data_IF_717891226215
#
_entry.id   IF_717891226215
#
_cell.length_a   1.000
_cell.length_b   1.000
_cell.length_c   1.000
_cell.angle_alpha   90.00
_cell.angle_beta   90.00
_cell.angle_gamma   90.00
#
_symmetry.space_group_name_H-M   'P 1'
#
loop_
_entity.id
_entity.type
_entity.pdbx_description
1 polymer ?
#
# COMPACT_ATOMS: atom_id res chain seq x y z
N UNK A 1 2.63 -9.29 15.45
CA UNK A 1 3.55 -8.36 14.76
C UNK A 1 3.21 -8.36 13.40
N UNK A 2 2.44 -7.46 13.62
CA UNK A 2 2.70 -6.61 12.09
C UNK A 2 3.68 -5.85 10.99
N UNK A 3 3.97 -6.36 9.77
CA UNK A 3 4.87 -5.54 8.87
C UNK A 3 4.07 -4.51 8.42
N UNK A 4 4.32 -3.27 8.78
CA UNK A 4 3.45 -2.00 7.73
C UNK A 4 4.43 -2.28 6.42
N UNK A 5 3.92 -1.97 5.19
CA UNK A 5 4.29 -1.30 4.04
C UNK A 5 4.51 -0.46 3.46
N UNK A 6 5.57 0.69 3.59
CA UNK A 6 5.72 2.07 3.71
C UNK A 6 6.46 2.18 1.87
N UNK A 7 5.67 3.21 1.52
CA UNK A 7 6.54 3.89 -0.09
C UNK A 7 5.34 4.65 -0.47
N UNK A 8 5.86 4.60 -2.04
CA UNK A 8 5.68 5.52 -3.30
C UNK A 8 4.58 5.59 -3.74
N UNK A 9 3.54 4.34 -3.09
CA UNK A 9 2.00 4.51 -3.72
C UNK A 9 1.55 6.31 -2.65
N UNK A 10 2.64 6.81 -2.08
CA UNK A 10 1.85 7.96 -1.45
C UNK A 10 1.15 9.03 -2.32
N UNK A 11 0.99 9.09 -3.42
CA UNK A 11 -0.04 10.01 -3.97
C UNK A 11 -1.18 9.32 -4.74
N UNK A 12 -1.54 7.91 -4.92
CA UNK A 12 -2.69 6.94 -4.74
C UNK A 12 -3.36 6.39 -3.29
N UNK A 13 -1.96 6.39 -2.70
CA UNK A 13 -2.32 6.11 -1.37
C UNK A 13 -2.66 6.55 -0.39
N UNK A 14 -2.25 7.70 0.10
CA UNK A 14 -2.39 8.79 0.78
C UNK A 14 -4.36 9.46 0.50
N UNK A 15 -4.82 8.72 -1.02
CA UNK A 15 -6.44 8.89 -1.11
C UNK A 15 -7.22 7.58 -0.94
N UNK A 16 -6.34 6.94 -0.10
CA UNK A 16 -7.36 5.52 0.76
C UNK A 16 -7.33 6.05 2.21
N UNK A 17 -5.87 6.54 2.78
CA UNK A 17 -5.67 6.58 4.07
C UNK A 17 -6.50 7.63 4.49
N UNK A 18 -6.63 8.45 4.35
CA UNK A 18 -7.71 9.89 4.74
C UNK A 18 -8.96 9.84 4.49
N UNK A 19 -9.39 8.64 4.61
CA UNK A 19 -10.68 7.78 5.02
C UNK A 19 -11.16 8.25 6.01
N UNK A 20 -10.67 8.01 6.73
CA UNK A 20 -10.97 7.60 8.21
C UNK A 20 -10.41 8.01 9.33
N UNK A 21 -9.31 8.61 9.00
CA UNK A 21 -8.29 9.30 10.81
C UNK A 21 -6.94 10.25 10.23
N UNK A 22 -7.15 10.20 8.85
CA UNK A 22 -6.16 11.60 9.33
C UNK A 22 -6.30 12.77 9.95
N UNK A 23 -5.52 13.51 10.11
CA UNK A 23 -5.62 14.62 11.55
C UNK A 23 -6.07 15.81 10.62
N UNK A 24 -7.06 16.32 10.25
CA UNK A 24 -6.97 17.63 9.34
C UNK A 24 -6.20 18.61 9.89
N UNK A 25 -4.74 18.73 8.82
CA UNK A 25 -4.54 19.68 8.06
C UNK A 25 -5.82 20.92 7.50
N UNK A 26 -6.43 21.56 8.59
CA UNK A 26 -7.76 22.22 7.89
C UNK A 26 -7.25 23.20 6.86
N UNK A 27 -7.17 23.69 5.82
CA UNK A 27 -7.10 24.73 5.06
C UNK A 27 -8.34 25.52 5.48
N UNK A 28 -7.47 26.51 6.37
CA UNK A 28 -8.27 27.20 7.00
C UNK A 28 -9.45 27.73 6.23
N UNK A 29 -11.15 27.79 6.69
CA UNK A 29 -12.21 28.07 6.42
C UNK A 29 -12.54 28.41 4.74
N UNK A 30 -12.95 27.02 3.99
CA UNK A 30 -14.12 27.58 3.04
C UNK A 30 -15.20 27.35 3.73
N UNK A 31 -15.76 28.49 4.03
CA UNK A 31 -17.47 28.22 4.91
C UNK A 31 -18.50 28.05 3.99
N UNK A 32 -18.23 27.60 3.04
CA UNK A 32 -19.43 27.75 1.46
C UNK A 32 -19.78 26.27 0.59
N UNK A 33 -18.82 25.38 0.75
CA UNK A 33 -19.25 23.76 0.48
C UNK A 33 -19.40 22.81 0.70
N UNK A 34 -19.36 22.86 2.60
CA UNK A 34 -19.31 21.97 3.12
C UNK A 34 -20.33 22.09 4.36
N UNK A 35 -21.18 21.42 4.77
CA UNK A 35 -22.35 22.39 5.91
C UNK A 35 -22.10 21.57 7.13
N UNK A 36 -20.59 21.18 7.64
CA UNK A 36 -20.14 20.89 8.53
C UNK A 36 -19.66 22.37 9.70
N UNK A 37 -20.79 22.25 10.81
CA UNK A 37 -20.12 23.17 11.58
C UNK A 37 -18.72 23.43 12.53
N UNK A 38 -18.05 24.43 12.03
CA UNK A 38 -16.34 24.51 12.83
C UNK A 38 -16.59 24.53 13.92
N UNK A 39 -15.39 24.02 14.69
CA UNK A 39 -15.46 23.89 15.97
C UNK A 39 -15.40 25.11 16.63
N UNK A 40 -15.70 25.04 17.96
CA UNK A 40 -15.90 26.90 18.80
C UNK A 40 -14.72 27.77 18.85
N UNK A 41 -13.32 26.95 18.97
CA UNK A 41 -12.31 27.47 18.84
C UNK A 41 -11.82 28.88 17.85
N UNK A 42 -11.75 27.93 16.32
CA UNK A 42 -11.31 28.64 15.53
C UNK A 42 -12.56 29.89 15.34
N UNK A 43 -13.45 29.70 14.77
CA UNK A 43 -14.55 30.39 14.83
C UNK A 43 -14.08 32.18 15.20
N UNK A 44 -13.48 32.56 16.24
CA UNK A 44 -13.24 33.99 16.48
C UNK A 44 -11.99 34.42 15.83
N UNK A 45 -11.27 33.57 15.59
CA UNK A 45 -9.75 33.77 14.50
C UNK A 45 -10.32 33.99 13.14
N UNK A 46 -11.05 33.15 12.53
CA UNK A 46 -11.10 33.15 11.45
C UNK A 46 -12.77 34.51 10.75
N UNK A 47 -13.01 34.27 11.53
CA UNK A 47 -14.06 35.89 11.74
C UNK A 47 -13.37 37.18 10.86
N UNK A 48 -11.49 37.18 11.31
CA UNK A 48 -10.88 38.47 10.94
C UNK A 48 -10.31 37.88 9.12
N UNK A 49 -10.54 37.11 9.40
CA UNK A 49 -9.91 36.34 8.29
C UNK A 49 -10.81 36.55 6.28
N UNK A 50 -10.53 37.62 5.92
CA UNK A 50 -11.39 38.04 4.84
C UNK A 50 -10.78 38.17 3.61
N UNK A 51 -10.84 37.89 2.25
CA UNK A 51 -9.89 37.82 1.17
C UNK A 51 -9.58 36.84 1.10
N UNK A 52 -9.69 35.54 1.94
CA UNK A 52 -9.06 34.18 2.10
C UNK A 52 -8.76 33.55 0.81
N UNK A 53 -9.77 33.40 0.17
CA UNK A 53 -10.30 33.09 -1.65
C UNK A 53 -9.38 33.68 -2.84
N UNK A 54 -9.14 35.03 -2.71
CA UNK A 54 -8.34 35.77 -3.67
C UNK A 54 -7.03 35.50 -3.23
N UNK A 55 -6.40 35.14 -1.65
CA UNK A 55 -5.61 35.02 -1.44
C UNK A 55 -5.03 33.44 -1.92
N UNK A 56 -5.61 32.30 -1.88
CA UNK A 56 -5.54 31.14 -2.04
C UNK A 56 -5.47 31.41 -3.99
N UNK A 57 -5.75 31.61 -4.58
CA UNK A 57 -5.47 31.85 -5.90
C UNK A 57 -4.16 32.54 -6.70
N UNK A 58 -3.72 33.67 -5.45
CA UNK A 58 -2.46 34.11 -5.83
C UNK A 58 -1.75 33.79 -5.71
N UNK A 59 -1.69 32.22 -4.52
CA UNK A 59 -0.58 31.68 -4.12
C UNK A 59 0.37 30.77 -5.53
N UNK A 60 -1.05 30.31 -6.70
CA UNK A 60 -0.17 29.81 -7.39
C UNK A 60 0.82 30.75 -8.57
N UNK A 61 0.88 32.18 -8.02
CA UNK A 61 1.90 33.05 -8.40
C UNK A 61 3.17 32.89 -7.43
N UNK A 62 3.08 32.65 -6.24
CA UNK A 62 3.83 33.02 -5.41
C UNK A 62 4.55 31.46 -5.16
N UNK A 63 4.19 30.21 -5.22
CA UNK A 63 4.37 29.06 -4.76
C UNK A 63 4.54 27.72 -6.01
N UNK A 64 5.50 27.42 -6.81
CA UNK A 64 5.68 26.33 -7.57
C UNK A 64 4.55 25.42 -7.56
N UNK A 65 4.28 24.72 -6.57
CA UNK A 65 3.21 24.25 -6.21
C UNK A 65 1.78 23.95 -6.08
N UNK A 66 1.61 23.42 -7.21
CA UNK A 66 -0.05 23.48 -7.83
C UNK A 66 -0.77 22.98 -6.65
N UNK A 67 -1.89 23.31 -5.97
CA UNK A 67 -3.00 22.47 -5.31
C UNK A 67 -3.95 22.53 -5.84
N UNK A 68 -3.80 20.92 -5.73
CA UNK A 68 -5.07 20.43 -6.61
C UNK A 68 -6.25 19.69 -5.50
N UNK A 69 -7.20 20.47 -4.76
CA UNK A 69 -7.88 20.24 -3.33
C UNK A 69 -9.22 19.12 -3.97
N UNK A 70 -9.97 18.62 -5.16
CA UNK A 70 -11.01 18.23 -5.97
C UNK A 70 -11.28 17.51 -6.72
N UNK A 71 -10.88 16.40 -6.99
CA UNK A 71 -10.64 14.94 -7.75
C UNK A 71 -10.83 13.50 -7.00
N UNK A 72 -10.61 13.75 -5.88
CA UNK A 72 -10.09 12.41 -4.82
C UNK A 72 -11.45 11.46 -4.74
N UNK A 73 -12.41 11.55 -4.66
CA UNK A 73 -13.70 11.23 -4.24
C UNK A 73 -14.05 10.34 -5.87
N UNK A 74 -14.34 11.27 -6.87
CA UNK A 74 -14.72 10.99 -8.20
C UNK A 74 -13.50 10.13 -8.90
N UNK A 75 -12.50 10.15 -8.69
CA UNK A 75 -11.25 8.79 -8.95
C UNK A 75 -11.49 7.86 -8.61
N UNK A 76 -11.99 7.90 -7.48
CA UNK A 76 -12.41 6.63 -6.73
C UNK A 76 -13.25 6.09 -7.21
N UNK A 77 -14.38 6.37 -7.31
CA UNK A 77 -15.85 6.34 -8.09
C UNK A 77 -15.76 5.93 -9.78
N UNK A 78 -14.69 6.41 -10.55
CA UNK A 78 -14.41 6.25 -11.48
C UNK A 78 -13.73 4.89 -11.76
N UNK A 79 -12.73 4.51 -10.91
CA UNK A 79 -11.91 3.16 -10.87
C UNK A 79 -12.75 1.95 -10.16
N UNK A 80 -14.09 2.28 -10.06
CA UNK A 80 -14.52 1.07 -9.50
C UNK A 80 -14.78 0.34 -7.96
N UNK A 81 -14.81 1.73 -7.18
CA UNK A 81 -14.60 2.10 -5.84
C UNK A 81 -13.19 1.14 -5.28
N UNK A 82 -13.47 1.48 -3.86
CA UNK A 82 -12.13 1.00 -3.17
C UNK A 82 -11.90 -0.63 -2.93
N UNK A 83 -12.87 -1.53 -3.43
CA UNK A 83 -13.28 -2.91 -3.39
C UNK A 83 -12.14 -3.05 -4.64
N UNK A 84 -12.93 -2.73 -6.35
CA UNK A 84 -12.42 -2.89 -7.24
C UNK A 84 -10.66 -2.17 -7.48
N UNK A 85 -10.46 -1.29 -6.93
CA UNK A 85 -9.17 -0.89 -6.56
C UNK A 85 -8.34 -2.09 -6.13
N UNK A 86 -8.77 -2.64 -4.92
CA UNK A 86 -8.08 -3.71 -3.85
C UNK A 86 -7.30 -4.69 -4.39
N UNK A 87 -8.79 -5.15 -5.69
CA UNK A 87 -8.57 -6.65 -6.06
C UNK A 87 -7.22 -6.55 -6.85
N UNK A 88 -6.92 -5.33 -7.75
CA UNK A 88 -5.56 -5.58 -8.38
C UNK A 88 -3.97 -5.17 -7.58
N UNK A 89 -4.53 -5.52 -6.23
CA UNK A 89 -3.26 -5.49 -5.28
C UNK A 89 -3.04 -6.74 -4.41
N UNK A 90 -2.24 -6.39 -3.89
CA UNK A 90 -1.83 -7.69 -2.94
C UNK A 90 -2.24 -7.61 -1.58
N UNK A 91 -3.81 -6.69 -1.26
CA UNK A 91 -4.25 -6.81 -0.10
C UNK A 91 -4.90 -8.42 0.03
N UNK A 92 -5.62 -9.19 -0.69
CA UNK A 92 -5.98 -10.20 -0.23
C UNK A 92 -5.05 -11.36 0.27
N UNK A 93 -3.70 -10.93 0.46
CA UNK A 93 -2.34 -11.68 0.62
C UNK A 93 -2.05 -11.67 2.21
N UNK A 94 -2.72 -10.23 2.36
CA UNK A 94 -2.27 -9.73 3.64
C UNK A 94 -3.37 -10.32 5.12
N UNK A 95 -4.32 -11.05 4.21
CA UNK A 95 -5.33 -11.85 5.16
C UNK A 95 -6.00 -11.05 6.38
N UNK A 96 -6.28 -9.69 5.98
CA UNK A 96 -7.04 -8.69 6.71
C UNK A 96 -8.56 -9.05 6.79
N UNK A 97 -9.06 -9.13 7.64
CA UNK A 97 -10.69 -9.02 7.06
C UNK A 97 -11.62 -8.07 6.70
N UNK A 98 -11.13 -6.77 6.48
CA UNK A 98 -11.91 -5.91 6.32
C UNK A 98 -10.72 -4.81 5.82
N UNK A 99 -10.71 -3.60 5.22
CA UNK A 99 -9.68 -2.61 4.78
C UNK A 99 -10.27 -1.13 5.48
N UNK A 100 -11.36 -0.99 6.01
CA UNK A 100 -11.68 0.01 7.15
C UNK A 100 -10.35 -0.04 8.80
N UNK A 101 -9.98 0.53 8.94
CA UNK A 101 -9.17 0.70 9.81
C UNK A 101 -7.98 0.83 9.67
N UNK A 102 -7.47 0.47 8.50
CA UNK A 102 -5.97 0.04 7.84
C UNK A 102 -5.20 1.44 7.78
N UNK A 103 -4.41 1.75 8.30
CA UNK A 103 -3.20 2.75 8.34
C UNK A 103 -2.07 2.46 7.85
N UNK A 104 -1.34 3.20 6.55
CA UNK A 104 -0.07 3.42 5.86
C UNK A 104 0.60 3.94 6.69
N UNK A 105 1.64 3.42 7.20
CA UNK A 105 2.96 3.99 8.59
C UNK A 105 3.62 5.28 7.53
N UNK A 106 3.13 6.82 7.71
CA UNK A 106 3.67 7.88 6.91
C UNK A 106 5.39 7.92 7.05
N UNK A 107 5.70 7.40 8.01
CA UNK A 107 7.57 7.50 7.83
C UNK A 107 7.47 6.49 9.24
N UNK A 108 8.15 5.68 8.14
CA UNK A 108 9.04 4.42 9.40
C UNK A 108 10.22 5.24 10.56
N UNK A 109 10.13 4.79 11.65
CA UNK A 109 10.95 5.37 12.59
C UNK A 109 12.43 5.42 12.32
N UNK A 110 12.98 4.94 11.09
CA UNK A 110 14.54 4.69 10.14
C UNK A 110 14.59 5.79 9.16
N UNK A 111 13.64 5.70 8.58
CA UNK A 111 13.23 7.01 7.78
C UNK A 111 13.53 8.50 8.35
N UNK A 112 12.42 8.59 9.13
CA UNK A 112 12.60 9.65 10.34
C UNK A 112 14.11 9.96 10.94
N UNK A 113 14.75 8.98 11.36
CA UNK A 113 15.90 9.07 12.15
C UNK A 113 16.53 9.15 11.05
N UNK A 114 16.81 9.38 9.84
CA UNK A 114 17.59 9.31 8.48
C UNK A 114 17.81 10.65 7.89
N UNK A 115 16.03 11.35 8.19
CA UNK A 115 15.56 12.84 7.13
C UNK A 115 16.72 14.03 7.57
N UNK A 116 17.15 13.55 8.85
CA UNK A 116 18.59 14.53 9.14
C UNK A 116 19.84 14.65 9.12
N UNK A 117 20.09 13.07 9.41
CA UNK A 117 21.44 12.61 8.73
C UNK A 117 22.42 13.08 7.57
N UNK A 118 23.87 13.58 7.67
CA UNK A 118 24.25 13.86 6.48
C UNK A 118 24.64 12.96 5.05
N UNK A 119 23.94 12.60 4.60
CA UNK A 119 24.25 11.87 3.90
C UNK A 119 24.58 12.11 2.24
N UNK A 120 25.62 11.02 2.03
CA UNK A 120 25.70 11.61 0.30
C UNK A 120 24.80 11.18 -0.90
N UNK A 121 25.24 11.29 -1.96
CA UNK A 121 23.82 11.32 -2.93
C UNK A 121 23.59 10.02 -3.45
N UNK A 122 24.76 8.97 -2.96
CA UNK A 122 24.42 7.50 -3.07
C UNK A 122 23.29 6.80 -2.07
N UNK A 123 23.72 6.93 -1.33
CA UNK A 123 22.71 7.26 0.35
C UNK A 123 21.62 7.58 0.30
N UNK A 124 21.10 8.67 -0.46
CA UNK A 124 19.86 9.08 -0.66
C UNK A 124 19.06 9.10 -1.64
N UNK A 125 19.66 8.03 -2.73
CA UNK A 125 19.59 7.67 -3.94
C UNK A 125 19.21 6.33 -3.75
N UNK A 126 19.55 5.79 -3.21
CA UNK A 126 19.35 4.01 -1.89
C UNK A 126 18.18 4.44 -1.15
N UNK A 127 17.78 5.21 -0.23
CA UNK A 127 17.02 5.52 0.01
C UNK A 127 15.72 5.95 -0.75
N UNK A 128 15.84 6.31 -1.52
CA UNK A 128 14.83 6.79 -2.85
C UNK A 128 14.03 5.75 -3.22
N UNK A 129 14.75 4.10 -3.47
CA UNK A 129 14.38 2.89 -3.98
C UNK A 129 13.61 2.15 -2.41
N UNK A 130 13.63 2.39 -1.20
CA UNK A 130 12.65 1.86 -0.35
C UNK A 130 11.50 1.84 -0.65
N UNK A 131 11.14 3.10 -0.78
CA UNK A 131 9.43 3.36 -1.38
C UNK A 131 9.06 2.53 -2.56
N UNK A 132 9.50 2.96 -3.76
CA UNK A 132 9.79 1.91 -4.99
C UNK A 132 9.39 0.26 -4.75
N UNK A 133 9.74 0.15 -4.11
CA UNK A 133 10.00 -1.54 -3.47
C UNK A 133 8.47 -2.12 -3.48
N UNK A 134 7.89 -1.38 -2.60
CA UNK A 134 6.90 -1.41 -1.56
C UNK A 134 5.43 -1.04 -2.86
N UNK A 135 5.44 0.15 -3.18
CA UNK A 135 4.58 0.31 -4.74
C UNK A 135 4.64 -0.76 -5.22
N UNK A 136 6.06 -1.59 -5.95
CA UNK A 136 6.27 -2.54 -6.86
C UNK A 136 5.24 -3.65 -6.26
N UNK A 137 5.54 -4.18 -5.20
CA UNK A 137 5.03 -4.87 -3.96
C UNK A 137 3.83 -5.11 -3.92
N UNK A 138 3.39 -3.87 -3.48
CA UNK A 138 1.60 -3.22 -3.36
C UNK A 138 0.52 -4.07 -4.70
N UNK A 139 1.54 -3.80 -5.71
CA UNK A 139 0.61 -3.46 -7.19
C UNK A 139 1.20 -4.91 -7.84
N UNK A 140 2.13 -6.05 -7.51
CA UNK A 140 2.34 -6.46 -7.98
C UNK A 140 1.26 -7.54 -8.42
N UNK A 141 0.39 -7.99 -8.29
CA UNK A 141 -0.70 -8.94 -8.97
C UNK A 141 -1.25 -8.45 -10.42
N UNK A 142 -0.48 -6.95 -10.64
CA UNK A 142 -1.75 -6.18 -11.76
C UNK A 142 -0.02 -5.73 -12.46
N UNK A 143 1.27 -5.51 -11.91
CA UNK A 143 2.35 -5.38 -12.54
C UNK A 143 2.81 -6.51 -13.34
N UNK A 144 2.91 -7.47 -12.48
CA UNK A 144 3.41 -9.37 -12.76
C UNK A 144 2.32 -10.24 -13.57
N UNK A 145 1.43 -9.35 -14.52
CA UNK A 145 0.82 -10.13 -15.49
C UNK A 145 1.14 -10.80 -16.57
N UNK A 146 1.00 -11.83 -17.10
CA UNK A 146 1.43 -12.14 -18.54
C UNK A 146 1.21 -11.29 -20.00
N UNK A 147 0.00 -10.38 -19.74
CA UNK A 147 -1.04 -10.05 -20.50
C UNK A 147 -0.44 -8.82 -20.58
N UNK A 148 0.76 -7.81 -20.00
CA UNK A 148 1.57 -6.54 -19.42
C UNK A 148 2.62 -6.81 -20.24
N UNK A 149 2.96 -7.73 -20.35
CA UNK A 149 4.58 -8.25 -20.62
C UNK A 149 5.16 -9.30 -21.84
N UNK A 150 5.00 -8.76 -23.51
CA UNK A 150 5.53 -9.76 -24.17
C UNK A 150 7.27 -9.95 -23.95
N UNK A 151 7.59 -11.42 -23.29
CA UNK A 151 9.37 -11.65 -23.05
C UNK A 151 8.43 -13.17 -22.19
N UNK A 152 10.18 -13.62 -22.19
CA UNK A 152 10.48 -14.67 -21.56
C UNK A 152 9.73 -14.60 -20.03
N UNK A 153 9.70 -15.69 -19.44
CA UNK A 153 8.75 -15.77 -18.35
C UNK A 153 9.88 -16.42 -17.47
N UNK A 154 10.44 -16.12 -16.10
CA UNK A 154 11.33 -17.16 -15.20
C UNK A 154 10.90 -17.15 -14.15
N UNK A 155 11.58 -18.36 -13.65
CA UNK A 155 10.90 -18.99 -12.03
C UNK A 155 11.68 -18.03 -10.84
N UNK A 156 11.62 -17.86 -9.75
CA UNK A 156 12.19 -16.88 -9.05
C UNK A 156 12.62 -17.89 -8.00
N UNK A 157 13.94 -18.50 -8.46
CA UNK A 157 14.70 -18.84 -7.10
C UNK A 157 14.51 -20.44 -7.10
N UNK A 158 14.05 -20.75 -5.94
CA UNK A 158 13.34 -21.88 -5.20
C UNK A 158 11.60 -22.07 -4.50
N UNK A 159 11.33 -20.89 -5.45
CA UNK A 159 9.70 -20.70 -5.28
C UNK A 159 9.19 -21.07 -6.57
N UNK A 160 7.72 -21.18 -6.43
CA UNK A 160 6.84 -21.32 -7.98
C UNK A 160 6.28 -20.33 -8.35
N UNK A 161 6.93 -19.02 -7.87
CA UNK A 161 6.87 -17.50 -8.81
C UNK A 161 7.28 -17.60 -9.74
N UNK A 162 6.77 -17.08 -11.14
CA UNK A 162 7.06 -16.76 -12.18
C UNK A 162 6.94 -15.34 -12.87
N UNK A 163 7.99 -14.63 -13.35
CA UNK A 163 7.88 -13.27 -13.09
C UNK A 163 7.90 -12.94 -14.57
N UNK A 164 6.91 -12.27 -15.04
CA UNK A 164 6.78 -11.78 -16.44
C UNK A 164 7.68 -10.45 -16.48
N UNK A 165 8.91 -10.48 -17.37
CA UNK A 165 9.06 -8.98 -17.70
C UNK A 165 10.66 -9.10 -16.38
N UNK A 166 11.67 -7.92 -16.47
CA UNK A 166 12.43 -7.86 -15.80
C UNK A 166 12.43 -6.45 -14.92
N UNK A 167 11.32 -6.80 -13.95
CA UNK A 167 11.52 -6.26 -12.47
C UNK A 167 12.14 -6.19 -11.62
N UNK A 168 13.27 -5.11 -10.94
CA UNK A 168 14.12 -5.44 -9.91
C UNK A 168 14.06 -5.25 -8.96
N UNK A 169 13.22 -4.12 -8.37
CA UNK A 169 12.68 -4.19 -6.90
C UNK A 169 11.56 -5.11 -6.80
N UNK A 170 10.62 -5.92 -7.53
CA UNK A 170 9.75 -6.46 -7.30
C UNK A 170 10.62 -8.20 -6.93
N UNK A 171 11.51 -8.51 -7.73
CA UNK A 171 12.73 -9.64 -7.26
C UNK A 171 12.97 -9.64 -5.94
N UNK A 172 13.51 -8.37 -6.32
CA UNK A 172 13.96 -8.25 -4.06
C UNK A 172 13.09 -8.58 -3.20
N UNK A 173 11.75 -7.71 -3.85
CA UNK A 173 10.72 -7.92 -2.49
C UNK A 173 10.11 -9.64 -2.51
N UNK A 174 10.18 -9.86 -2.96
CA UNK A 174 9.59 -11.39 -3.22
C UNK A 174 10.54 -12.03 -2.46
N UNK A 175 12.31 -12.29 -2.84
CA UNK A 175 13.30 -12.72 -2.57
C UNK A 175 13.33 -12.65 -1.05
N UNK A 176 12.96 -11.14 -0.60
CA UNK A 176 13.12 -10.99 1.12
C UNK A 176 11.41 -11.33 1.49
N UNK A 177 10.38 -11.98 0.85
CA UNK A 177 9.69 -12.66 1.74
C UNK A 177 9.93 -14.09 2.07
N UNK A 178 10.32 -14.95 0.83
CA UNK A 178 10.35 -16.09 1.09
C UNK A 178 11.87 -16.92 1.30
N UNK A 179 12.18 -15.69 2.09
CA UNK A 179 13.76 -16.24 2.69
C UNK A 179 13.92 -16.84 3.47
N UNK A 180 15.22 -17.32 3.87
CA UNK A 180 15.58 -19.18 4.55
C UNK A 180 13.93 -19.99 4.40
N UNK A 181 13.86 -19.95 2.96
CA UNK A 181 13.17 -21.26 2.34
C UNK A 181 11.55 -21.30 2.82
N UNK A 182 11.16 -20.32 3.46
CA UNK A 182 9.72 -20.23 3.38
C UNK A 182 8.94 -21.14 2.50
N UNK A 183 9.17 -20.85 1.26
CA UNK A 183 8.40 -21.07 0.34
C UNK A 183 8.11 -23.09 0.65
N UNK A 184 9.21 -23.59 0.79
CA UNK A 184 9.62 -25.40 1.46
C UNK A 184 8.48 -25.39 2.52
N UNK A 185 9.17 -24.65 3.62
CA UNK A 185 8.49 -24.77 5.19
C UNK A 185 6.71 -24.53 5.31
N UNK A 186 6.53 -23.88 4.24
CA UNK A 186 4.89 -23.48 3.95
C UNK A 186 4.03 -24.91 3.52
N UNK A 187 5.08 -25.73 2.15
CA UNK A 187 4.70 -26.48 1.83
C UNK A 187 5.19 -28.10 2.79
N UNK A 188 5.69 -27.99 3.36
CA UNK A 188 5.83 -29.09 4.25
C UNK A 188 5.00 -29.17 5.62
N UNK A 189 4.91 -27.64 5.99
CA UNK A 189 3.81 -27.66 7.12
C UNK A 189 2.08 -27.86 6.73
N UNK A 190 1.89 -27.70 5.50
CA UNK A 190 0.30 -28.36 5.17
C UNK A 190 0.45 -29.44 4.88
N UNK A 191 1.57 -30.26 4.06
CA UNK A 191 1.38 -31.55 4.41
C UNK A 191 1.99 -32.38 5.52
N UNK A 192 2.18 -31.86 6.70
CA UNK A 192 2.05 -32.09 7.90
C UNK A 192 0.76 -31.87 8.72
N UNK A 193 0.21 -30.68 8.56
CA UNK A 193 -0.82 -30.44 9.46
C UNK A 193 -2.36 -31.31 8.09
N UNK A 194 -2.47 -31.22 7.00
CA UNK A 194 -3.00 -32.31 6.57
C UNK A 194 -3.40 -33.96 6.97
N UNK A 195 -2.31 -34.21 7.09
CA UNK A 195 -1.90 -35.53 7.33
C UNK A 195 -2.54 -36.24 8.74
N UNK A 196 -2.61 -35.87 9.83
CA UNK A 196 -3.30 -36.61 10.92
C UNK A 196 -4.90 -36.38 10.34
N UNK A 197 -5.07 -35.04 9.69
CA UNK A 197 -6.78 -35.20 9.21
C UNK A 197 -7.23 -36.28 8.47
N UNK A 198 -6.32 -36.38 7.94
CA UNK A 198 -6.76 -37.93 6.53
C UNK A 198 -6.62 -39.15 7.37
N UNK A 199 -5.63 -39.36 8.35
CA UNK A 199 -4.97 -40.49 9.02
C UNK A 199 -6.73 -40.87 10.33
N UNK A 200 -7.35 -39.51 10.37
CA UNK A 200 -8.13 -39.79 11.33
C UNK A 200 -9.50 -40.30 10.68
N UNK A 201 -9.90 -40.22 9.85
CA UNK A 201 -11.35 -40.46 8.55
C UNK A 201 -10.83 -41.49 7.47
N UNK A 202 -9.93 -42.77 7.93
CA UNK A 202 -9.83 -43.67 6.53
C UNK A 202 -11.00 -44.38 6.56
N UNK A 203 -11.82 -44.76 7.56
CA UNK A 203 -12.99 -45.27 7.19
C UNK A 203 -14.08 -44.98 6.19
N UNK A 204 -13.97 -43.38 6.34
CA UNK A 204 -15.33 -42.56 5.71
C UNK A 204 -14.57 -42.24 4.03
N UNK A 205 -13.35 -42.56 4.02
CA UNK A 205 -12.42 -41.79 2.47
C UNK A 205 -12.73 -43.69 2.44
N UNK A 206 -12.53 -44.26 2.80
CA UNK A 206 -12.29 -46.11 1.75
C UNK A 206 -10.45 -46.35 1.75
N UNK A 207 -9.76 -45.50 2.40
CA UNK A 207 -8.27 -45.49 1.93
C UNK A 207 -7.70 -46.73 2.73
N UNK A 208 -6.78 -47.59 2.44
CA UNK A 208 -6.44 -48.62 3.38
C UNK A 208 -5.17 -47.69 4.02
N UNK A 209 -4.01 -47.16 3.65
CA UNK A 209 -3.24 -46.55 4.13
C UNK A 209 -2.60 -44.77 2.99
N UNK A 210 -2.33 -44.00 3.60
CA UNK A 210 -1.84 -42.87 3.05
C UNK A 210 -0.26 -42.97 2.73
N UNK A 211 0.32 -42.95 1.75
CA UNK A 211 1.71 -42.72 1.59
C UNK A 211 2.12 -41.31 1.22
N UNK A 212 3.94 -40.97 1.62
CA UNK A 212 3.94 -39.95 1.12
C UNK A 212 4.87 -40.08 0.09
#
# INVERSE_FOLDING_TARGET
MGGGVHGLGLHIVGILNEAEGGERAEPASDPGRFGGQLGPGDRHTLAYDKGWRVRTDWKQYQLLKHNAFCYRVDVIAALGGIEGILEDTLFKCTYFPTWEGLFWENASGFEGSMRYKKLTNAQRSGLNQIPNRHFTLWWSPTINRANVYVGFQVQLGLTSIFMHGKIPTLKISLIQIFRAHLWRKIHESVIMDLRPVFDQEPEALQVEMMQK
#
